data_IF_439004673676
#
_entry.id   IF_439004673676
#
_cell.length_a   1.000
_cell.length_b   1.000
_cell.length_c   1.000
_cell.angle_alpha   90.00
_cell.angle_beta   90.00
_cell.angle_gamma   90.00
#
_symmetry.space_group_name_H-M   'P 1'
#
loop_
_entity.id
_entity.type
_entity.pdbx_description
1 polymer ?
#
# COMPACT_ATOMS: atom_id res chain seq x y z
N UNK A 1 -8.11 12.96 12.82
CA UNK A 1 -8.25 11.11 12.64
C UNK A 1 -7.95 10.47 13.81
N UNK A 2 -8.45 9.64 14.20
CA UNK A 2 -8.21 8.78 15.24
C UNK A 2 -6.87 8.23 15.57
N UNK A 3 -5.91 8.35 14.66
CA UNK A 3 -4.66 7.81 15.01
C UNK A 3 -3.54 8.35 15.41
N UNK A 4 -3.06 8.51 16.55
CA UNK A 4 -1.91 9.16 17.82
C UNK A 4 -0.53 8.88 17.25
N UNK A 5 -0.20 9.37 15.81
CA UNK A 5 0.74 9.28 14.88
C UNK A 5 1.74 10.72 14.98
N UNK A 6 2.48 11.15 15.81
CA UNK A 6 3.10 12.10 15.87
C UNK A 6 1.98 13.38 15.66
N UNK A 7 2.78 14.49 14.85
CA UNK A 7 1.69 15.33 14.40
C UNK A 7 1.49 15.73 13.26
N UNK A 8 0.56 15.80 12.89
CA UNK A 8 -0.51 15.97 11.54
C UNK A 8 -0.20 17.69 11.27
N UNK A 9 0.00 17.83 9.88
CA UNK A 9 0.30 18.85 9.23
C UNK A 9 -1.36 18.90 8.91
N UNK A 10 -1.72 19.97 8.79
CA UNK A 10 -3.01 20.56 8.60
C UNK A 10 -3.12 20.61 7.08
N UNK A 11 -3.45 20.31 6.30
CA UNK A 11 -3.28 19.83 4.51
C UNK A 11 -4.45 20.53 4.17
N UNK A 12 -5.71 21.09 4.92
CA UNK A 12 -6.71 22.22 4.67
C UNK A 12 -5.56 23.49 4.62
N UNK A 13 -4.83 23.64 5.28
CA UNK A 13 -3.96 25.16 5.07
C UNK A 13 -2.89 25.38 3.68
N UNK A 14 -3.45 26.52 3.70
CA UNK A 14 -3.12 26.80 2.46
C UNK A 14 -1.71 26.93 1.91
N UNK A 15 -1.23 27.49 3.19
CA UNK A 15 0.86 27.66 3.65
C UNK A 15 1.01 25.83 3.63
N UNK A 16 0.24 24.80 4.40
CA UNK A 16 0.41 23.66 4.47
C UNK A 16 0.77 22.99 2.99
N UNK A 17 -0.14 23.36 1.98
CA UNK A 17 -0.42 22.80 0.94
C UNK A 17 0.54 23.77 -0.22
N UNK A 18 1.02 24.92 0.07
CA UNK A 18 2.07 25.83 -0.52
C UNK A 18 3.43 25.24 -0.24
N UNK A 19 3.48 24.61 1.04
CA UNK A 19 5.07 24.14 1.33
C UNK A 19 4.90 22.63 0.85
N UNK A 20 4.21 21.52 1.08
CA UNK A 20 3.98 20.17 0.76
C UNK A 20 4.72 20.26 -1.06
N UNK A 21 3.26 20.84 -1.68
CA UNK A 21 3.62 21.23 -3.09
C UNK A 21 5.05 21.60 -3.78
N UNK A 22 5.40 22.69 -2.88
CA UNK A 22 6.84 23.07 -3.18
C UNK A 22 7.98 22.27 -3.14
N UNK A 23 8.18 21.39 -1.45
CA UNK A 23 8.79 20.30 -1.43
C UNK A 23 9.02 19.13 -2.49
N UNK A 24 7.41 18.81 -3.11
CA UNK A 24 7.34 17.70 -3.91
C UNK A 24 8.02 17.77 -5.41
N UNK A 25 7.88 18.92 -5.69
CA UNK A 25 8.56 19.51 -6.87
C UNK A 25 10.04 19.60 -6.92
N UNK A 26 10.47 20.11 -5.57
CA UNK A 26 11.82 20.13 -5.39
C UNK A 26 12.34 19.15 -5.75
N UNK A 27 11.82 18.16 -4.91
CA UNK A 27 12.73 16.44 -4.81
C UNK A 27 12.57 15.67 -6.26
N UNK A 28 11.74 16.29 -6.80
CA UNK A 28 11.36 15.40 -8.71
C UNK A 28 12.54 16.39 -9.56
N UNK A 29 12.68 17.24 -9.20
CA UNK A 29 13.92 18.65 -10.02
C UNK A 29 15.36 18.48 -9.16
N UNK A 30 15.47 18.46 -8.13
CA UNK A 30 16.69 18.28 -8.03
C UNK A 30 17.05 16.81 -7.47
N UNK A 31 16.59 16.02 -7.06
CA UNK A 31 16.97 14.74 -6.74
C UNK A 31 16.53 13.71 -7.86
N UNK A 32 15.56 14.02 -9.20
CA UNK A 32 15.35 13.40 -10.13
C UNK A 32 15.01 12.26 -9.59
N UNK A 33 14.08 12.08 -8.56
CA UNK A 33 12.64 10.90 -8.43
C UNK A 33 11.87 10.47 -9.40
N UNK A 34 11.46 9.24 -9.43
CA UNK A 34 10.66 9.26 -10.50
C UNK A 34 9.04 9.10 -9.54
N UNK A 35 9.04 9.60 -8.31
CA UNK A 35 7.26 9.44 -7.62
C UNK A 35 8.35 9.41 -6.31
N UNK A 36 6.58 9.43 -5.92
CA UNK A 36 6.33 9.61 -4.26
C UNK A 36 5.33 8.61 -3.98
N UNK A 37 5.40 7.44 -2.58
CA UNK A 37 4.07 7.17 -2.08
C UNK A 37 4.65 8.04 -0.71
N UNK A 38 2.96 8.25 -0.63
CA UNK A 38 2.54 8.86 0.48
C UNK A 38 2.05 8.13 1.83
N UNK A 39 2.36 8.42 2.64
CA UNK A 39 2.34 7.76 4.26
C UNK A 39 0.78 8.27 4.73
N UNK A 40 0.10 7.33 5.04
CA UNK A 40 -1.29 7.42 6.10
C UNK A 40 -2.41 8.76 5.38
N UNK A 41 -2.36 8.67 3.97
CA UNK A 41 -3.42 9.88 3.13
C UNK A 41 -4.75 10.25 3.86
N UNK A 42 -5.30 8.47 3.93
CA UNK A 42 -6.48 9.09 4.94
C UNK A 42 -6.89 10.09 6.10
N UNK A 43 -5.67 10.29 6.61
CA UNK A 43 -5.65 11.58 7.77
C UNK A 43 -5.22 12.83 6.75
N UNK A 44 -5.12 12.79 5.29
CA UNK A 44 -4.99 14.25 4.68
C UNK A 44 -6.31 15.18 4.81
N UNK A 45 -6.91 15.24 6.26
CA UNK A 45 -8.38 16.30 6.80
C UNK A 45 -8.45 16.36 8.08
N UNK A 46 -9.10 17.53 8.31
CA UNK A 46 -9.35 18.04 9.40
C UNK A 46 -10.64 17.83 9.89
N UNK A 47 -11.40 16.85 9.23
CA UNK A 47 -12.83 16.16 9.41
C UNK A 47 -12.74 15.24 10.75
N UNK A 48 -13.41 15.36 11.84
CA UNK A 48 -13.45 14.70 13.03
C UNK A 48 -13.72 13.03 12.64
N UNK A 49 -13.04 12.16 12.98
CA UNK A 49 -13.43 10.70 12.75
C UNK A 49 -12.94 9.88 13.95
N UNK A 50 -13.60 8.97 14.33
CA UNK A 50 -13.33 7.69 15.01
C UNK A 50 -12.50 6.39 14.72
N UNK A 51 -12.20 5.45 14.56
CA UNK A 51 -11.69 4.17 14.12
C UNK A 51 -12.67 3.70 12.87
N UNK A 52 -13.93 3.70 13.20
CA UNK A 52 -14.92 3.02 12.98
C UNK A 52 -15.40 4.12 11.49
N UNK A 53 -15.12 5.47 11.36
CA UNK A 53 -15.71 5.91 10.48
C UNK A 53 -14.48 6.79 9.77
N UNK A 54 -13.12 6.47 10.09
CA UNK A 54 -11.95 7.35 8.92
C UNK A 54 -11.64 6.88 7.59
N UNK A 55 -12.30 5.54 7.55
CA UNK A 55 -12.57 5.15 6.17
C UNK A 55 -13.40 5.41 5.30
N UNK A 56 -14.36 6.31 5.41
CA UNK A 56 -15.99 6.71 5.16
C UNK A 56 -15.22 7.88 4.02
N UNK A 57 -15.98 7.73 2.50
CA UNK A 57 -15.56 8.86 2.08
C UNK A 57 -15.71 10.15 2.31
N UNK A 58 -14.47 11.10 1.87
CA UNK A 58 -14.25 12.29 2.02
C UNK A 58 -13.81 13.26 1.03
N UNK A 59 -14.74 14.09 0.73
CA UNK A 59 -14.18 14.96 -0.39
C UNK A 59 -12.88 15.66 -0.32
N UNK A 60 -13.16 16.14 0.95
CA UNK A 60 -12.23 17.40 1.16
C UNK A 60 -10.62 16.63 1.00
N UNK A 61 -9.88 15.45 1.48
CA UNK A 61 -9.09 14.85 1.47
C UNK A 61 -8.79 14.27 -0.14
N UNK A 62 -9.89 13.99 -0.59
CA UNK A 62 -9.53 13.76 -2.40
C UNK A 62 -8.97 14.85 -3.08
N UNK A 63 -9.77 16.14 -2.60
CA UNK A 63 -9.49 17.35 -3.30
C UNK A 63 -7.92 17.82 -3.17
N UNK A 64 -7.56 17.47 -2.04
CA UNK A 64 -6.07 17.82 -1.45
C UNK A 64 -5.00 16.95 -2.42
N UNK A 65 -5.30 15.40 -2.75
CA UNK A 65 -4.57 14.64 -2.99
C UNK A 65 -4.69 15.01 -4.27
N UNK A 66 -5.62 14.95 -4.88
CA UNK A 66 -5.88 15.47 -6.54
C UNK A 66 -4.79 16.76 -6.89
N UNK A 67 -5.06 17.69 -5.55
CA UNK A 67 -4.41 18.91 -6.30
C UNK A 67 -2.00 18.89 -5.46
N UNK A 68 -2.18 17.92 -4.53
CA UNK A 68 -0.62 17.35 -4.61
C UNK A 68 -0.26 16.40 -5.61
N UNK A 69 -1.16 15.85 -6.72
CA UNK A 69 -1.01 14.77 -7.63
C UNK A 69 -0.49 16.08 -8.92
N UNK A 70 -1.12 17.01 -9.60
CA UNK A 70 -1.34 18.12 -10.14
C UNK A 70 0.09 18.56 -10.19
N UNK A 71 0.37 18.90 -8.83
CA UNK A 71 1.34 19.56 -8.65
C UNK A 71 2.97 19.24 -9.41
N UNK A 72 2.37 17.25 -8.70
CA UNK A 72 3.66 16.57 -8.96
C UNK A 72 3.72 16.37 -10.39
N UNK A 73 2.26 15.94 -11.42
CA UNK A 73 2.34 16.26 -12.88
C UNK A 73 3.41 17.27 -13.41
N UNK A 74 2.87 18.09 -12.77
CA UNK A 74 3.63 19.80 -13.76
C UNK A 74 4.36 19.50 -13.74
N UNK A 75 5.29 19.42 -13.11
CA UNK A 75 7.22 19.26 -13.23
C UNK A 75 7.62 17.42 -13.72
N UNK A 76 6.96 16.42 -13.32
CA UNK A 76 7.09 15.25 -14.33
C UNK A 76 6.04 14.67 -14.37
N UNK A 77 4.94 14.37 -15.61
CA UNK A 77 3.59 14.24 -16.05
C UNK A 77 4.07 12.20 -15.81
N UNK A 78 5.11 11.77 -16.04
CA UNK A 78 5.15 9.89 -15.84
C UNK A 78 5.52 9.80 -14.47
N UNK A 79 5.40 10.88 -13.42
CA UNK A 79 5.87 10.18 -12.32
C UNK A 79 4.91 9.42 -11.37
N UNK A 80 5.03 8.81 -10.68
CA UNK A 80 4.12 7.54 -9.38
C UNK A 80 3.72 8.06 -8.74
N UNK A 81 2.61 7.81 -8.17
CA UNK A 81 2.30 8.41 -7.07
C UNK A 81 1.07 7.26 -6.28
N UNK A 82 1.64 6.83 -5.47
CA UNK A 82 0.87 5.54 -4.68
C UNK A 82 1.14 6.24 -3.21
N UNK A 83 -0.20 5.99 -3.13
CA UNK A 83 -1.27 6.52 -1.46
C UNK A 83 -1.44 4.88 -0.73
N UNK A 84 -0.88 5.46 0.40
CA UNK A 84 -1.58 4.51 1.61
C UNK A 84 -2.52 5.00 2.12
N UNK A 85 -3.91 4.27 1.41
CA UNK A 85 -4.60 4.98 1.72
C UNK A 85 -6.09 4.36 2.83
N UNK A 86 -6.35 2.65 1.79
CA UNK A 86 -7.51 2.21 2.76
C UNK A 86 -8.95 2.88 3.58
N UNK A 87 -9.30 3.39 2.50
CA UNK A 87 -10.36 4.36 2.54
C UNK A 87 -11.72 2.92 1.64
N UNK A 88 -12.61 3.71 1.68
CA UNK A 88 -13.60 3.12 0.81
C UNK A 88 -13.76 2.90 -0.64
N UNK A 89 -13.79 2.06 -1.35
CA UNK A 89 -13.45 1.66 -2.73
C UNK A 89 -14.06 3.39 -3.96
N UNK A 90 -15.15 3.56 -3.04
CA UNK A 90 -15.26 4.72 -3.93
C UNK A 90 -14.46 5.40 -3.87
N UNK A 91 -13.69 6.21 -2.87
CA UNK A 91 -12.62 6.77 -2.90
C UNK A 91 -11.78 6.35 -3.45
N UNK A 92 -11.15 5.52 -3.33
CA UNK A 92 -10.20 4.86 -4.02
C UNK A 92 -9.90 4.92 -5.35
N UNK A 93 -11.06 4.61 -5.89
CA UNK A 93 -11.67 4.66 -7.33
C UNK A 93 -11.58 5.94 -7.73
N UNK A 94 -12.24 7.24 -6.63
CA UNK A 94 -11.67 8.69 -8.09
C UNK A 94 -10.37 9.19 -7.72
N UNK A 95 -9.45 8.68 -6.98
CA UNK A 95 -7.83 8.65 -6.67
C UNK A 95 -6.91 7.96 -7.81
N UNK A 96 -7.87 6.82 -8.41
CA UNK A 96 -6.54 5.78 -9.47
C UNK A 96 -7.51 6.60 -10.41
N UNK A 97 -8.56 7.00 -10.78
CA UNK A 97 -9.05 7.67 -12.15
C UNK A 97 -8.03 8.75 -12.60
N UNK A 98 -7.53 9.44 -11.35
CA UNK A 98 -6.56 10.44 -11.59
C UNK A 98 -5.23 9.96 -11.46
N UNK A 99 -4.90 8.79 -12.19
CA UNK A 99 -3.59 8.32 -12.30
C UNK A 99 -2.89 8.09 -11.02
N UNK A 100 -3.12 7.76 -9.71
CA UNK A 100 -2.90 7.22 -8.58
C UNK A 100 -3.21 6.13 -8.29
N UNK A 101 -1.64 5.28 -7.95
CA UNK A 101 -2.31 4.17 -7.63
C UNK A 101 -2.21 3.98 -5.62
N UNK A 102 -2.78 2.81 -5.46
CA UNK A 102 -3.44 2.97 -3.81
C UNK A 102 -3.01 1.33 -3.50
N UNK A 103 -2.13 1.78 -2.40
CA UNK A 103 -1.80 0.41 -1.96
C UNK A 103 -3.01 -0.74 -1.91
N UNK A 104 -2.53 -2.12 -1.49
CA UNK A 104 -3.72 -2.99 -1.46
C UNK A 104 -2.62 -4.26 -0.75
N UNK A 105 -2.66 -4.27 0.55
CA UNK A 105 -2.45 -4.94 1.54
C UNK A 105 -3.25 -6.43 1.49
N UNK A 106 -2.00 -8.00 1.12
CA UNK A 106 -2.67 -8.78 1.02
C UNK A 106 -1.68 -9.64 2.02
N UNK A 107 -0.76 -9.18 2.94
CA UNK A 107 -0.03 -9.88 3.94
C UNK A 107 -1.18 -10.94 4.76
N UNK A 108 -2.22 -10.56 5.32
CA UNK A 108 -2.99 -11.56 5.93
C UNK A 108 -2.91 -12.87 5.03
N UNK A 109 -3.69 -13.44 3.83
CA UNK A 109 -3.64 -14.38 2.94
C UNK A 109 -2.14 -14.32 3.05
N UNK A 110 -1.45 -13.83 2.34
CA UNK A 110 -0.16 -14.05 1.77
C UNK A 110 0.60 -15.05 3.22
N UNK A 111 0.55 -14.46 4.55
CA UNK A 111 1.12 -15.13 5.75
C UNK A 111 0.11 -16.67 5.68
N UNK A 112 -1.21 -17.11 5.50
CA UNK A 112 -1.96 -18.42 5.60
C UNK A 112 -1.46 -18.88 4.81
N UNK A 113 -1.00 -18.48 3.77
CA UNK A 113 -0.68 -19.45 2.30
C UNK A 113 1.06 -19.82 2.97
N UNK A 114 1.80 -18.87 3.28
CA UNK A 114 3.02 -19.41 3.66
C UNK A 114 3.16 -20.16 5.08
N UNK A 115 2.59 -20.17 5.95
CA UNK A 115 2.17 -20.84 6.92
C UNK A 115 2.00 -22.58 6.64
N UNK A 116 1.00 -22.52 5.52
CA UNK A 116 1.02 -23.96 4.77
C UNK A 116 -0.61 -24.12 5.22
N UNK A 117 -1.76 -22.88 5.80
CA UNK A 117 -2.72 -23.09 5.96
C UNK A 117 -3.78 -22.89 4.77
N UNK A 118 -5.22 -23.45 4.09
CA UNK A 118 -5.80 -23.07 3.52
C UNK A 118 -6.50 -21.98 3.83
N UNK A 119 -7.00 -21.95 4.96
CA UNK A 119 -8.08 -20.96 5.38
C UNK A 119 -7.82 -19.47 5.09
N UNK A 120 -8.40 -18.62 4.52
CA UNK A 120 -8.14 -17.28 4.30
C UNK A 120 -7.06 -17.09 3.02
N UNK A 121 -6.94 -17.77 2.85
CA UNK A 121 -5.34 -17.87 1.90
C UNK A 121 -5.64 -17.23 0.56
N UNK A 122 -6.76 -16.85 0.18
CA UNK A 122 -7.05 -15.87 -1.53
C UNK A 122 -6.10 -14.69 -1.91
N UNK A 123 -5.97 -14.76 -3.07
CA UNK A 123 -5.27 -13.30 -3.38
C UNK A 123 -6.09 -12.59 -4.18
N UNK A 124 -7.48 -13.17 -3.96
CA UNK A 124 -8.39 -12.44 -5.01
C UNK A 124 -8.62 -10.97 -4.87
N UNK A 125 -8.30 -10.72 -3.38
CA UNK A 125 -8.02 -9.38 -3.53
C UNK A 125 -7.06 -8.05 -4.20
N UNK A 126 -6.58 -8.85 -4.73
CA UNK A 126 -5.19 -8.17 -5.44
C UNK A 126 -5.80 -7.94 -7.04
N UNK A 127 -6.75 -8.22 -7.57
CA UNK A 127 -7.35 -8.65 -8.62
C UNK A 127 -8.52 -7.60 -8.71
N UNK A 128 -8.46 -6.22 -10.12
CA UNK A 128 -9.72 -5.14 -10.07
C UNK A 128 -10.51 -5.85 -10.62
N UNK A 129 -10.74 -7.19 -11.20
CA UNK A 129 -11.99 -7.95 -11.69
C UNK A 129 -12.81 -7.86 -10.98
N UNK A 130 -14.45 -7.44 -11.80
CA UNK A 130 -15.36 -7.50 -11.08
C UNK A 130 -15.65 -6.53 -9.88
N UNK A 131 -14.71 -5.39 -9.75
CA UNK A 131 -14.92 -4.33 -8.89
C UNK A 131 -14.56 -3.15 -9.88
N UNK A 132 -15.16 -1.87 -8.93
CA UNK A 132 -15.21 -0.42 -9.76
C UNK A 132 -13.60 0.22 -10.12
N UNK A 133 -12.49 -1.05 -9.60
CA UNK A 133 -11.19 0.22 -9.91
C UNK A 133 -10.39 -0.16 -11.05
N UNK A 134 -10.23 0.60 -12.01
CA UNK A 134 -9.35 0.45 -13.09
C UNK A 134 -7.96 0.01 -13.28
N UNK A 135 -7.83 -1.17 -13.98
CA UNK A 135 -6.60 -1.88 -13.87
C UNK A 135 -5.51 -0.93 -13.62
N UNK A 136 -4.40 -1.64 -12.99
CA UNK A 136 -3.55 -0.78 -11.91
C UNK A 136 -3.38 0.26 -11.51
N UNK A 137 -5.11 0.38 -10.91
CA UNK A 137 -5.29 0.92 -9.73
C UNK A 137 -5.08 0.99 -8.61
N UNK A 138 -4.43 -0.34 -8.32
CA UNK A 138 -3.65 -1.17 -6.84
C UNK A 138 -2.58 -1.33 -7.09
N UNK A 139 -1.27 -1.29 -5.82
CA UNK A 139 -0.10 -1.79 -5.65
C UNK A 139 -0.61 -3.07 -4.68
N UNK A 140 -0.50 -3.80 -5.01
CA UNK A 140 -0.67 -5.25 -4.17
C UNK A 140 0.89 -5.27 -3.59
N UNK A 141 0.96 -5.83 -2.27
CA UNK A 141 1.97 -6.64 -1.73
C UNK A 141 1.82 -7.49 -0.68
N UNK A 142 2.94 -8.26 -0.29
CA UNK A 142 2.30 -9.46 0.67
C UNK A 142 3.27 -8.93 1.88
N UNK A 143 3.86 -8.15 2.01
CA UNK A 143 5.13 -7.37 3.27
C UNK A 143 5.09 -6.40 3.10
N UNK A 144 5.29 -5.25 4.07
CA UNK A 144 5.80 -3.69 4.03
C UNK A 144 6.48 -3.68 5.37
N UNK A 145 7.33 -2.38 5.53
CA UNK A 145 7.47 -2.47 6.78
C UNK A 145 6.72 -2.46 8.26
N UNK A 146 5.54 -2.23 8.29
CA UNK A 146 4.19 -2.79 9.43
C UNK A 146 3.68 -4.11 9.08
N UNK A 147 3.94 -4.30 8.56
CA UNK A 147 3.43 -6.59 8.26
C UNK A 147 4.76 -7.22 8.55
N UNK A 148 4.29 -8.06 9.67
CA UNK A 148 5.29 -9.24 9.93
C UNK A 148 5.46 -10.59 8.24
N UNK A 149 6.65 -10.79 8.75
CA UNK A 149 7.50 -11.15 7.39
C UNK A 149 6.69 -12.99 7.38
N UNK A 150 6.73 -13.57 6.16
CA UNK A 150 6.30 -14.21 5.89
C UNK A 150 6.82 -15.84 5.83
N UNK A 151 8.47 -15.10 6.25
CA UNK A 151 9.77 -16.65 6.71
C UNK A 151 9.46 -16.16 8.67
N UNK A 152 8.91 -15.12 8.93
CA UNK A 152 8.91 -15.55 10.08
C UNK A 152 7.59 -16.48 10.80
N UNK A 153 6.50 -16.21 10.08
CA UNK A 153 5.35 -16.09 10.06
C UNK A 153 5.42 -17.76 10.04
N UNK A 154 6.31 -18.64 9.13
CA UNK A 154 6.65 -19.86 9.01
C UNK A 154 7.50 -20.26 10.02
N UNK A 155 8.14 -20.05 10.22
CA UNK A 155 8.92 -20.64 11.74
C UNK A 155 8.21 -20.56 13.28
N UNK A 156 7.23 -19.55 13.26
CA UNK A 156 6.47 -20.08 14.18
C UNK A 156 5.24 -20.47 14.51
N UNK A 157 4.53 -20.11 13.21
CA UNK A 157 3.33 -20.58 13.30
C UNK A 157 2.79 -21.71 11.97
N UNK A 158 4.09 -21.77 11.27
CA UNK A 158 3.80 -22.95 10.41
C UNK A 158 3.36 -24.42 10.52
N UNK A 159 2.68 -24.77 9.46
CA UNK A 159 2.63 -26.28 9.73
C UNK A 159 3.87 -27.41 9.84
N UNK A 160 3.91 -28.18 10.51
CA UNK A 160 4.94 -29.02 10.95
C UNK A 160 6.35 -29.15 10.22
N UNK A 161 5.98 -29.48 8.99
CA UNK A 161 7.20 -29.35 7.94
C UNK A 161 7.40 -27.79 7.73
N UNK A 162 6.96 -27.00 7.62
CA UNK A 162 7.42 -25.55 7.27
C UNK A 162 8.31 -24.81 8.25
N UNK A 163 7.41 -24.87 9.77
CA UNK A 163 8.37 -24.77 10.81
C UNK A 163 9.38 -25.36 11.33
N UNK A 164 9.88 -26.36 10.75
CA UNK A 164 11.10 -27.42 10.77
C UNK A 164 11.82 -27.61 9.94
N UNK A 165 11.51 -27.80 8.80
CA UNK A 165 12.72 -27.69 7.34
C UNK A 165 12.69 -26.51 6.67
N UNK A 166 13.55 -25.77 6.56
CA UNK A 166 14.25 -24.76 5.45
C UNK A 166 14.25 -24.57 4.61
N UNK A 167 14.38 -25.80 3.63
CA UNK A 167 14.28 -26.03 2.43
C UNK A 167 12.38 -25.94 2.14
N UNK A 168 11.94 -26.25 2.67
CA UNK A 168 10.13 -26.97 2.79
C UNK A 168 9.94 -25.35 2.54
N UNK A 169 9.89 -24.56 3.45
CA UNK A 169 9.70 -23.05 3.80
C UNK A 169 10.20 -22.11 2.57
N UNK A 170 11.32 -22.08 2.34
CA UNK A 170 11.55 -21.63 0.49
C UNK A 170 10.81 -22.10 -0.01
N UNK A 171 10.68 -23.09 -0.54
CA UNK A 171 9.73 -23.89 -1.48
C UNK A 171 8.44 -23.18 -1.50
N UNK A 172 7.73 -23.36 -0.40
CA UNK A 172 6.42 -22.37 0.16
C UNK A 172 6.74 -21.22 -0.10
N UNK A 173 7.31 -20.31 -0.03
CA UNK A 173 7.47 -18.91 -0.03
C UNK A 173 7.57 -18.83 -1.84
N UNK A 174 8.65 -19.76 -2.71
CA UNK A 174 8.74 -19.05 -4.02
C UNK A 174 7.20 -19.63 -4.34
N UNK A 175 6.26 -20.40 -4.24
CA UNK A 175 5.05 -20.60 -4.93
C UNK A 175 3.91 -19.62 -4.32
N UNK A 176 3.96 -18.70 -3.24
CA UNK A 176 3.42 -17.55 -2.75
C UNK A 176 3.67 -16.73 -3.82
N UNK A 177 5.43 -16.58 -4.19
CA UNK A 177 5.57 -15.70 -4.57
C UNK A 177 4.97 -15.91 -6.62
N UNK A 178 4.85 -16.88 -7.04
CA UNK A 178 4.23 -18.06 -8.14
C UNK A 178 3.15 -17.03 -8.54
N UNK A 179 2.50 -17.50 -7.41
CA UNK A 179 0.76 -17.20 -7.23
C UNK A 179 0.64 -15.39 -7.13
N UNK A 180 1.24 -14.59 -6.69
CA UNK A 180 1.06 -13.08 -6.13
C UNK A 180 1.56 -12.65 -7.14
N UNK A 181 2.58 -13.07 -8.42
CA UNK A 181 3.47 -12.01 -9.60
C UNK A 181 2.15 -12.65 -10.34
N UNK A 182 1.61 -13.41 -10.78
CA UNK A 182 0.82 -13.80 -11.50
C UNK A 182 -0.48 -13.06 -12.25
N UNK A 183 -1.01 -12.96 -10.62
CA UNK A 183 -2.27 -11.87 -10.75
C UNK A 183 -1.88 -10.69 -11.24
N UNK A 184 -2.41 -10.03 -12.64
CA UNK A 184 -2.29 -9.12 -13.17
C UNK A 184 -2.04 -7.51 -11.99
N UNK A 185 -1.24 -6.49 -12.45
CA UNK A 185 -1.50 -5.33 -11.96
C UNK A 185 -0.24 -4.90 -11.53
N UNK A 186 0.21 -3.84 -10.69
CA UNK A 186 1.61 -3.34 -9.98
C UNK A 186 1.96 -4.23 -8.36
N UNK A 187 2.90 -4.38 -8.48
CA UNK A 187 3.12 -5.57 -6.93
C UNK A 187 4.58 -4.90 -6.34
N UNK A 188 4.80 -4.44 -5.04
CA UNK A 188 5.51 -4.16 -4.51
C UNK A 188 6.26 -5.66 -3.71
N UNK A 189 7.33 -5.60 -3.76
CA UNK A 189 8.37 -6.89 -2.84
C UNK A 189 8.87 -5.91 -1.95
N UNK A 190 8.53 -6.24 -0.73
CA UNK A 190 9.33 -5.45 0.44
C UNK A 190 10.39 -6.51 0.80
N UNK A 191 11.81 -5.24 0.70
CA UNK A 191 12.99 -5.70 1.21
C UNK A 191 13.07 -6.85 1.71
N UNK A 192 14.02 -7.76 1.16
CA UNK A 192 14.70 -8.93 1.37
C UNK A 192 13.39 -10.24 1.61
N UNK A 193 11.96 -10.30 1.70
CA UNK A 193 11.28 -10.89 1.82
C UNK A 193 11.30 -11.66 0.43
N UNK A 194 11.96 -11.49 -0.70
CA UNK A 194 12.94 -12.97 -1.93
C UNK A 194 13.32 -13.54 -1.40
N UNK A 195 14.14 -13.26 -0.26
CA UNK A 195 15.43 -13.87 0.51
C UNK A 195 14.56 -14.79 1.85
N UNK A 196 13.68 -15.01 1.96
CA UNK A 196 12.98 -15.49 2.97
C UNK A 196 12.97 -14.93 4.44
N UNK A 197 13.41 -13.67 4.65
CA UNK A 197 13.58 -13.26 5.77
C UNK A 197 12.83 -13.36 6.91
N UNK A 198 13.43 -13.90 7.98
CA UNK A 198 12.67 -14.69 9.29
C UNK A 198 12.91 -13.97 10.46
N UNK A 199 13.22 -13.07 10.41
CA UNK A 199 13.61 -12.10 11.96
C UNK A 199 12.63 -11.45 12.22
N UNK A 200 11.66 -11.32 12.97
CA UNK A 200 11.43 -9.85 13.63
C UNK A 200 11.76 -8.74 13.95
#
# INVERSE_FOLDING_TARGET
>A
HPYGVFHDFNHESPLVRKFVKRNLQFLLTEYRIDGFRFDLTKGFTQKSSTEATASNYDQARIDILKDYNSAIKEVHADAIVILEHFAEEREEKELADEGMMLWRNVNYAYCQTAMGWSDDSSFTALTTQGTTMPFGGWVGYMESHDEERGGYKQTEWGNYNLKTHLSTRMKQLAVNSALFFTVPGPKMIWQFGELGYDIY
#
